data_IF_372996014840
#
_entry.id   IF_372996014840
#
_cell.length_a   1.000
_cell.length_b   1.000
_cell.length_c   1.000
_cell.angle_alpha   90.00
_cell.angle_beta   90.00
_cell.angle_gamma   90.00
#
_symmetry.space_group_name_H-M   'P 1'
#
loop_
_entity.id
_entity.type
_entity.pdbx_description
1 polymer ?
#
# COMPACT_ATOMS: atom_id res chain seq x y z
N UNK A 1 21.80 7.00 -6.95
CA UNK A 1 20.42 6.92 -7.55
C UNK A 1 19.47 7.66 -6.36
N UNK A 2 19.24 8.22 -5.94
CA UNK A 2 18.43 8.93 -4.49
C UNK A 2 17.22 8.74 -4.81
N UNK A 3 16.56 7.63 -4.96
CA UNK A 3 15.14 7.12 -5.08
C UNK A 3 14.35 7.48 -3.83
N UNK A 4 13.27 8.38 -3.83
CA UNK A 4 12.42 8.98 -3.10
C UNK A 4 12.06 7.74 -2.16
N UNK A 5 12.23 7.49 -0.88
CA UNK A 5 11.81 6.42 -0.05
C UNK A 5 9.95 7.05 -0.04
N UNK A 6 9.32 5.70 -0.47
CA UNK A 6 7.85 5.10 -0.17
C UNK A 6 7.39 5.69 1.02
N UNK A 7 8.34 4.87 2.14
CA UNK A 7 7.82 5.02 3.59
C UNK A 7 8.32 6.38 4.34
N UNK A 8 7.76 6.95 5.30
CA UNK A 8 8.37 7.94 6.21
C UNK A 8 9.50 7.01 7.01
N UNK A 9 10.15 7.78 8.32
CA UNK A 9 11.13 7.11 8.95
C UNK A 9 9.89 6.14 9.83
N UNK A 10 8.92 7.08 10.40
CA UNK A 10 8.02 6.36 11.65
C UNK A 10 7.65 5.16 11.40
N UNK A 11 6.90 4.94 10.08
CA UNK A 11 6.87 3.76 9.05
C UNK A 11 7.71 2.91 9.42
N UNK A 12 8.83 3.47 8.98
CA UNK A 12 10.26 2.25 8.76
C UNK A 12 10.42 1.73 9.85
N UNK A 13 10.15 2.07 11.04
CA UNK A 13 10.88 1.91 12.39
C UNK A 13 9.46 1.27 13.13
N UNK A 14 8.31 1.36 12.93
CA UNK A 14 7.06 0.68 13.10
C UNK A 14 6.97 -0.70 12.70
N UNK A 15 7.15 -1.07 10.87
CA UNK A 15 7.19 -2.26 10.04
C UNK A 15 8.46 -2.97 10.00
N UNK A 16 9.76 -2.31 10.39
CA UNK A 16 11.03 -3.31 10.79
C UNK A 16 10.75 -4.20 11.87
N UNK A 17 10.41 -3.85 13.07
CA UNK A 17 10.49 -5.09 14.05
C UNK A 17 9.02 -6.99 13.63
N UNK A 18 8.06 -6.20 12.39
CA UNK A 18 7.50 -7.01 12.04
C UNK A 18 8.58 -8.09 11.03
N UNK A 19 8.77 -7.02 9.77
CA UNK A 19 9.76 -7.55 9.07
C UNK A 19 10.80 -8.33 9.32
N UNK A 20 11.60 -7.70 10.58
CA UNK A 20 12.70 -9.22 11.40
C UNK A 20 11.59 -10.51 12.08
N UNK A 21 10.61 -10.05 12.21
CA UNK A 21 9.72 -11.18 12.78
C UNK A 21 9.22 -12.36 12.07
N UNK A 22 9.41 -12.34 10.84
CA UNK A 22 8.98 -13.04 9.27
C UNK A 22 9.88 -13.41 9.17
N UNK A 23 11.30 -12.78 9.11
CA UNK A 23 12.24 -13.28 8.30
C UNK A 23 13.03 -13.93 9.58
N UNK A 24 13.25 -13.79 10.74
CA UNK A 24 13.70 -15.36 11.55
C UNK A 24 12.60 -16.28 11.53
N UNK A 25 11.16 -16.32 11.78
CA UNK A 25 10.46 -17.16 12.38
C UNK A 25 10.37 -18.35 10.66
N UNK A 26 10.17 -17.49 9.50
CA UNK A 26 9.49 -18.72 8.22
C UNK A 26 10.87 -18.72 7.82
N UNK A 27 12.32 -17.93 7.86
CA UNK A 27 13.32 -17.92 6.84
C UNK A 27 14.55 -17.92 7.22
N UNK A 28 14.50 -18.48 9.28
CA UNK A 28 15.49 -18.51 10.13
C UNK A 28 16.59 -17.20 9.70
N UNK A 29 16.48 -16.53 9.22
CA UNK A 29 17.25 -15.17 8.96
C UNK A 29 17.33 -14.10 9.90
N UNK A 30 18.32 -14.23 10.65
CA UNK A 30 18.21 -13.33 12.00
C UNK A 30 19.12 -11.89 11.21
N UNK A 31 18.22 -10.77 11.03
CA UNK A 31 18.58 -9.22 10.54
C UNK A 31 18.49 -7.99 11.68
N UNK A 32 19.55 -7.31 11.31
CA UNK A 32 19.26 -5.96 12.12
C UNK A 32 18.48 -4.96 11.98
N UNK A 33 18.00 -4.40 12.75
CA UNK A 33 17.15 -3.21 12.25
C UNK A 33 16.95 -2.59 11.40
N UNK A 34 18.16 -2.13 11.13
CA UNK A 34 19.00 -0.94 9.83
C UNK A 34 18.44 -1.83 8.57
N UNK A 35 18.92 -3.06 8.60
CA UNK A 35 18.82 -3.77 7.55
C UNK A 35 17.65 -4.49 6.83
N UNK A 36 16.49 -4.64 7.76
CA UNK A 36 15.15 -4.46 7.95
C UNK A 36 14.51 -3.29 7.29
N UNK A 37 15.11 -1.99 7.79
CA UNK A 37 14.65 -0.82 6.79
C UNK A 37 14.73 -0.73 6.18
N UNK A 38 16.21 -0.83 5.78
CA UNK A 38 16.92 -0.62 3.60
C UNK A 38 15.91 -1.90 3.15
N UNK A 39 15.73 -3.20 3.72
CA UNK A 39 15.22 -4.07 2.82
C UNK A 39 13.21 -3.62 2.96
N UNK A 40 12.95 -3.14 3.87
CA UNK A 40 11.46 -2.54 3.53
C UNK A 40 11.29 -1.32 2.70
N UNK A 41 12.50 -0.75 2.47
CA UNK A 41 12.51 0.62 1.91
C UNK A 41 12.35 0.44 0.39
N UNK A 42 13.53 -0.68 0.02
CA UNK A 42 13.77 -1.28 -1.24
C UNK A 42 12.46 -2.13 -1.67
N UNK A 43 11.96 -2.81 -0.92
CA UNK A 43 10.83 -3.55 -1.80
C UNK A 43 9.51 -2.71 -1.28
N UNK A 44 9.37 -1.61 -0.55
CA UNK A 44 8.18 -1.03 -1.10
C UNK A 44 8.64 0.19 -1.90
N UNK A 45 9.47 0.49 -2.56
CA UNK A 45 9.94 1.20 -3.89
C UNK A 45 9.42 0.07 -5.24
N UNK A 46 9.85 -1.07 -4.73
CA UNK A 46 9.58 -2.16 -6.15
C UNK A 46 8.08 -1.86 -6.41
N UNK A 47 7.18 -2.37 -5.06
CA UNK A 47 6.10 -2.72 -5.50
C UNK A 47 5.08 -1.55 -4.96
N UNK A 48 5.49 -0.68 -4.77
CA UNK A 48 4.81 0.37 -3.66
C UNK A 48 4.05 1.14 -4.80
N UNK A 49 4.32 1.50 -5.87
CA UNK A 49 3.58 2.26 -7.39
C UNK A 49 2.66 1.33 -7.84
N UNK A 50 2.65 -0.13 -7.81
CA UNK A 50 1.65 -0.54 -8.19
C UNK A 50 0.47 -0.67 -7.71
N UNK A 51 0.33 -1.14 -6.12
CA UNK A 51 -0.11 -1.61 -5.30
C UNK A 51 -1.13 0.29 -4.74
N UNK A 52 -0.10 1.07 -4.54
CA UNK A 52 -1.30 2.26 -4.98
C UNK A 52 -1.96 2.45 -6.21
N UNK A 53 -1.86 2.55 -7.35
CA UNK A 53 -2.18 2.84 -8.44
C UNK A 53 -3.30 1.83 -8.60
N UNK A 54 -3.43 0.36 -8.26
CA UNK A 54 -4.35 -0.53 -8.35
C UNK A 54 -5.19 0.02 -7.20
N UNK A 55 -4.92 0.20 -6.13
CA UNK A 55 -5.99 0.75 -4.57
C UNK A 55 -6.51 2.16 -5.50
N UNK A 56 -6.07 2.85 -6.33
CA UNK A 56 -6.66 4.23 -6.70
C UNK A 56 -7.65 3.82 -7.32
N UNK A 57 -7.53 2.85 -8.80
CA UNK A 57 -8.19 2.39 -9.66
C UNK A 57 -9.48 1.45 -8.91
N UNK A 58 -9.13 0.74 -7.76
CA UNK A 58 -10.54 0.27 -7.21
C UNK A 58 -11.46 1.44 -6.82
N UNK A 59 -11.09 2.57 -6.18
CA UNK A 59 -11.59 3.85 -5.80
C UNK A 59 -12.56 4.32 -6.38
N UNK A 60 -12.18 4.55 -7.66
CA UNK A 60 -12.43 5.28 -8.62
C UNK A 60 -13.55 4.52 -9.54
N UNK A 61 -13.51 3.30 -9.59
CA UNK A 61 -14.36 2.37 -9.94
C UNK A 61 -16.13 2.20 -8.53
N UNK A 62 -15.58 2.27 -7.21
CA UNK A 62 -16.48 2.29 -6.53
C UNK A 62 -17.19 3.08 -6.54
N UNK A 63 -16.65 5.19 -6.85
CA UNK A 63 -17.27 6.01 -6.79
C UNK A 63 -18.33 6.00 -8.09
N UNK A 64 -17.58 5.71 -9.39
CA UNK A 64 -18.28 5.28 -10.52
C UNK A 64 -19.94 4.74 -10.25
N UNK A 65 -19.33 3.20 -9.84
CA UNK A 65 -20.56 2.99 -9.67
C UNK A 65 -21.77 3.54 -8.71
N UNK A 66 -21.16 4.49 -7.81
CA UNK A 66 -22.21 5.08 -6.60
C UNK A 66 -22.83 6.06 -7.52
N UNK A 67 -22.34 6.84 -8.60
CA UNK A 67 -22.40 7.65 -9.16
C UNK A 67 -23.59 7.79 -10.50
N UNK A 68 -23.37 5.74 -11.21
CA UNK A 68 -24.70 5.58 -11.71
C UNK A 68 -25.51 4.99 -11.35
N UNK A 69 -25.72 4.79 -10.09
CA UNK A 69 -27.31 4.77 -9.02
C UNK A 69 -27.25 5.72 -8.65
N UNK A 70 -27.10 6.88 -8.52
CA UNK A 70 -27.75 8.28 -7.74
C UNK A 70 -28.13 8.46 -9.23
N UNK A 71 -27.75 8.63 -10.52
CA UNK A 71 -28.34 8.85 -11.49
C UNK A 71 -29.35 8.30 -11.99
N UNK A 72 -29.68 7.14 -12.00
CA UNK A 72 -30.63 6.03 -11.93
C UNK A 72 -31.95 6.46 -10.96
N UNK A 73 -31.54 6.41 -9.87
CA UNK A 73 -32.63 7.31 -8.84
C UNK A 73 -33.30 8.72 -9.55
N UNK A 74 -32.42 9.40 -9.61
CA UNK A 74 -33.23 10.51 -10.26
C UNK A 74 -33.83 10.73 -11.51
N UNK A 75 -33.39 9.33 -12.01
CA UNK A 75 -34.19 9.50 -13.61
C UNK A 75 -35.53 8.74 -13.27
N UNK A 76 -35.86 8.28 -11.77
CA UNK A 76 -37.05 7.18 -11.67
C UNK A 76 -37.87 8.33 -11.06
N UNK A 77 -37.11 9.52 -10.52
CA UNK A 77 -37.98 10.40 -10.20
C UNK A 77 -38.64 11.68 -11.22
N UNK A 78 -38.03 11.71 -12.19
CA UNK A 78 -38.62 12.83 -13.57
C UNK A 78 -39.18 11.98 -14.06
N UNK A 79 -39.90 10.49 -13.94
CA UNK A 79 -41.21 9.66 -14.77
C UNK A 79 -42.43 9.94 -14.19
#
# INVERSE_FOLDING_TARGET
MSTQSMLSQQQLQQLAPVLQHYLSSELQLEVGTFDAQFLLDFVASQIGRQIYNQALEDAQQALSQRMESLQAAIWELEK
#
